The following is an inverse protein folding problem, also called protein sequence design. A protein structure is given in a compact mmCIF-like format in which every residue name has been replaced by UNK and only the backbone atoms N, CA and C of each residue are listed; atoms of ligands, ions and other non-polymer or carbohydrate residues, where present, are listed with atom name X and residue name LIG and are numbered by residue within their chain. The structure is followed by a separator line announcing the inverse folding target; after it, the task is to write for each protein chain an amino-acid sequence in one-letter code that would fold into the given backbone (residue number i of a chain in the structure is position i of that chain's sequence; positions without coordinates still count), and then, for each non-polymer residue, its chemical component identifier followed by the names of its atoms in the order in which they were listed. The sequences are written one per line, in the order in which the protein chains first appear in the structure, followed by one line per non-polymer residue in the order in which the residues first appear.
data_IF_414632704040
#
_entry.id   IF_414632704040
#
_cell.length_a   1.000
_cell.length_b   1.000
_cell.length_c   1.000
_cell.angle_alpha   90.00
_cell.angle_beta   90.00
_cell.angle_gamma   90.00
#
_symmetry.space_group_name_H-M   'P 1'
#
loop_
_entity.id
_entity.type
_entity.pdbx_description
1 polymer ?
#
# COMPACT_ATOMS: atom_id res chain seq x y z
N UNK A 1 -33.84 2.92 -24.99
CA UNK A 1 -33.70 2.39 -23.60
C UNK A 1 -32.19 3.17 -23.49
N UNK A 2 -31.95 4.08 -23.28
CA UNK A 2 -30.58 4.98 -23.28
C UNK A 2 -29.32 4.44 -22.31
N UNK A 3 -28.40 3.78 -23.07
CA UNK A 3 -27.53 3.72 -23.29
C UNK A 3 -26.52 4.59 -22.58
N UNK A 4 -26.73 5.79 -22.24
CA UNK A 4 -26.06 7.06 -21.91
C UNK A 4 -25.86 7.44 -20.41
N UNK A 5 -26.79 6.53 -19.71
CA UNK A 5 -26.46 6.10 -18.43
C UNK A 5 -25.39 5.56 -17.49
N UNK A 6 -25.28 4.48 -18.70
CA UNK A 6 -24.02 3.34 -18.19
C UNK A 6 -22.38 3.91 -18.68
N UNK A 7 -22.45 5.02 -19.22
CA UNK A 7 -21.02 5.49 -19.66
C UNK A 7 -20.65 6.70 -18.69
N UNK A 8 -22.17 7.45 -18.05
CA UNK A 8 -21.79 8.73 -17.36
C UNK A 8 -21.01 8.20 -15.59
N UNK A 9 -21.85 6.79 -15.04
CA UNK A 9 -21.24 6.42 -14.51
C UNK A 9 -19.78 5.83 -14.12
N UNK A 10 -19.27 5.31 -15.45
CA UNK A 10 -18.12 5.00 -15.54
C UNK A 10 -17.11 5.97 -15.44
N UNK A 11 -17.36 6.90 -16.47
CA UNK A 11 -16.59 7.97 -16.38
C UNK A 11 -16.21 8.76 -14.71
N UNK A 12 -17.51 8.69 -14.13
CA UNK A 12 -17.37 9.67 -13.07
C UNK A 12 -16.71 8.06 -11.89
N UNK A 13 -16.71 7.14 -11.94
CA UNK A 13 -15.24 6.07 -11.55
C UNK A 13 -14.13 5.99 -11.80
N UNK A 14 -13.88 6.38 -12.83
CA UNK A 14 -12.68 6.68 -13.09
C UNK A 14 -11.99 7.83 -12.42
N UNK A 15 -12.97 8.92 -12.83
CA UNK A 15 -12.46 10.13 -12.43
C UNK A 15 -12.20 10.28 -10.90
N UNK A 16 -13.43 9.37 -10.44
CA UNK A 16 -12.60 8.94 -8.49
C UNK A 16 -11.52 8.55 -8.41
N UNK A 17 -11.49 7.51 -9.27
CA UNK A 17 -10.24 6.30 -9.22
C UNK A 17 -8.94 7.57 -9.15
N UNK A 18 -8.83 8.40 -10.71
CA UNK A 18 -7.96 8.97 -10.96
C UNK A 18 -7.96 10.23 -9.57
N UNK A 19 -8.63 10.71 -9.18
CA UNK A 19 -8.66 11.52 -8.03
C UNK A 19 -8.43 10.85 -6.99
N UNK A 20 -8.30 10.15 -6.38
CA UNK A 20 -7.80 8.78 -5.07
C UNK A 20 -6.53 8.81 -5.42
N UNK A 21 -6.07 8.54 -6.44
CA UNK A 21 -4.98 8.12 -7.02
C UNK A 21 -4.10 9.51 -6.83
N UNK A 22 -4.76 10.70 -7.69
CA UNK A 22 -4.27 11.99 -7.56
C UNK A 22 -4.12 12.53 -5.91
N UNK A 23 -4.70 12.07 -5.10
CA UNK A 23 -4.84 12.15 -3.62
C UNK A 23 -4.24 11.78 -2.83
N UNK A 24 -3.81 10.62 -2.91
CA UNK A 24 -3.34 9.78 -2.48
C UNK A 24 -1.18 9.97 -2.75
N UNK A 25 -1.37 10.05 -4.13
CA UNK A 25 0.15 11.23 -5.19
C UNK A 25 0.14 12.77 -4.06
N UNK A 26 -0.84 13.35 -3.86
CA UNK A 26 -0.79 15.01 -2.93
C UNK A 26 -0.38 14.29 -0.91
N UNK A 27 -1.23 13.36 -0.78
CA UNK A 27 -0.89 13.33 0.55
C UNK A 27 0.23 12.13 1.25
N UNK A 28 0.88 11.49 0.31
CA UNK A 28 1.81 10.99 0.84
C UNK A 28 3.29 10.97 0.01
N UNK A 29 3.72 12.39 -0.60
CA UNK A 29 4.65 13.02 -0.71
C UNK A 29 5.51 11.66 -1.83
N UNK A 30 4.58 10.74 -2.69
CA UNK A 30 5.12 10.24 -3.93
C UNK A 30 5.21 11.00 -5.24
N UNK A 31 6.07 11.39 -5.86
CA UNK A 31 6.51 11.98 -6.67
C UNK A 31 5.99 11.35 -8.26
N UNK A 32 4.67 12.44 -8.77
CA UNK A 32 5.06 12.78 -10.41
C UNK A 32 4.58 14.21 -10.34
N UNK A 33 6.01 14.81 -11.04
CA UNK A 33 6.39 15.98 -11.61
C UNK A 33 6.65 17.40 -10.31
N UNK A 34 7.41 16.91 -9.63
CA UNK A 34 8.80 17.50 -8.87
C UNK A 34 8.48 19.00 -8.68
N UNK A 35 6.99 18.88 -7.87
CA UNK A 35 7.15 20.22 -6.80
C UNK A 35 6.34 19.54 -4.93
N UNK A 36 7.16 19.33 -4.47
CA UNK A 36 7.30 18.82 -3.31
C UNK A 36 6.71 19.89 -2.19
N UNK A 37 5.62 19.44 -1.15
CA UNK A 37 5.17 20.20 0.03
C UNK A 37 6.05 19.51 1.13
N UNK A 38 6.64 20.08 1.82
CA UNK A 38 7.84 19.68 2.65
C UNK A 38 7.31 18.68 3.73
N UNK A 39 7.74 17.29 4.16
CA UNK A 39 7.38 16.73 5.33
C UNK A 39 8.66 16.50 5.49
N UNK A 40 9.74 17.33 6.12
CA UNK A 40 11.23 17.57 5.99
C UNK A 40 12.08 16.85 5.13
N UNK A 41 12.17 17.86 4.38
CA UNK A 41 13.80 17.08 3.06
C UNK A 41 14.52 18.08 2.66
N UNK A 42 15.59 17.96 3.06
CA UNK A 42 17.14 18.44 2.12
C UNK A 42 16.94 17.77 1.01
N UNK A 43 17.07 18.56 -0.75
CA UNK A 43 17.11 17.54 -1.38
C UNK A 43 17.89 16.26 -1.68
N UNK A 44 18.74 15.61 -0.87
CA UNK A 44 20.22 14.93 -0.91
C UNK A 44 20.54 13.78 -0.11
N UNK A 45 19.47 13.42 1.15
CA UNK A 45 19.24 12.87 2.14
C UNK A 45 18.76 11.89 2.30
N UNK A 46 18.08 10.40 2.37
CA UNK A 46 16.86 9.58 3.11
C UNK A 46 17.45 8.55 3.73
N UNK A 47 16.80 8.51 5.12
CA UNK A 47 17.40 7.94 6.22
C UNK A 47 16.82 6.39 6.01
N UNK A 48 17.37 5.64 6.41
CA UNK A 48 17.21 4.10 6.41
C UNK A 48 15.72 3.97 6.75
N UNK A 49 14.97 4.57 7.76
CA UNK A 49 13.66 4.87 8.73
C UNK A 49 12.84 5.28 6.93
N UNK A 50 13.17 6.12 6.79
CA UNK A 50 12.11 6.62 5.48
C UNK A 50 11.90 5.83 4.71
N UNK A 51 13.39 5.23 3.80
CA UNK A 51 13.37 4.07 2.71
C UNK A 51 12.14 3.18 2.94
N UNK A 52 12.11 2.56 4.86
CA UNK A 52 11.54 1.21 5.06
C UNK A 52 9.88 2.12 4.89
N UNK A 53 9.53 3.52 5.51
CA UNK A 53 8.23 3.74 5.88
C UNK A 53 7.25 3.78 4.34
N UNK A 54 8.38 4.30 3.16
CA UNK A 54 8.01 4.49 2.13
C UNK A 54 7.80 3.51 1.27
N UNK A 55 8.55 2.28 1.67
CA UNK A 55 8.27 0.85 1.52
C UNK A 55 7.05 0.52 1.48
N UNK A 56 6.78 0.35 2.53
CA UNK A 56 5.66 -0.14 3.50
C UNK A 56 4.28 0.70 3.22
N UNK A 57 4.49 2.16 3.01
CA UNK A 57 2.94 2.56 2.51
C UNK A 57 2.66 2.19 1.27
N UNK A 58 3.80 2.38 -0.18
CA UNK A 58 3.30 1.65 -1.38
C UNK A 58 3.40 0.14 -1.38
N UNK A 59 3.86 -0.88 -0.71
CA UNK A 59 3.65 -2.17 -0.39
C UNK A 59 1.87 -2.54 -0.19
N UNK A 60 1.01 -1.65 1.22
CA UNK A 60 0.04 -1.39 1.67
C UNK A 60 -0.75 -1.28 0.83
N UNK A 61 -0.67 0.35 0.07
CA UNK A 61 -1.48 0.08 -1.34
C UNK A 61 -2.08 -0.43 -1.87
N UNK A 62 -0.79 -1.32 -2.72
CA UNK A 62 -0.83 -2.10 -3.42
C UNK A 62 -1.47 -3.41 -2.92
N UNK A 63 -1.92 -3.77 -1.63
CA UNK A 63 -1.73 -5.13 -1.34
C UNK A 63 -0.67 -6.01 -1.51
N UNK A 64 0.38 -5.88 -1.54
CA UNK A 64 1.91 -6.26 -1.71
C UNK A 64 2.87 -6.59 -0.60
N UNK A 65 1.78 -6.31 0.41
CA UNK A 65 3.13 -6.59 1.73
C UNK A 65 3.71 -7.97 1.62
N UNK A 66 4.48 -8.34 2.75
CA UNK A 66 4.87 -9.98 2.79
C UNK A 66 4.32 -10.70 3.59
N UNK A 67 3.05 -11.17 2.73
CA UNK A 67 1.61 -12.23 3.67
C UNK A 67 2.50 -13.84 3.27
N UNK A 68 1.84 -14.48 3.94
CA UNK A 68 2.03 -16.08 3.41
C UNK A 68 1.59 -16.06 2.09
N UNK A 69 0.33 -15.03 1.84
CA UNK A 69 -0.18 -15.65 0.17
C UNK A 69 1.00 -15.20 -0.95
N UNK A 70 1.03 -13.70 -0.26
CA UNK A 70 2.25 -13.31 -1.00
C UNK A 70 3.82 -13.62 -1.54
N UNK A 71 4.18 -14.46 -0.23
CA UNK A 71 5.40 -14.84 -0.57
C UNK A 71 5.52 -16.66 -0.99
N UNK A 72 4.41 -17.20 -0.79
CA UNK A 72 3.36 -18.43 -1.65
C UNK A 72 3.42 -17.97 -3.21
N UNK A 73 2.54 -16.88 -3.59
CA UNK A 73 2.97 -16.52 -4.98
C UNK A 73 4.38 -16.16 -5.57
N UNK A 74 5.34 -15.67 -4.87
CA UNK A 74 6.64 -15.58 -4.98
C UNK A 74 6.63 -16.46 -5.25
N UNK A 75 6.69 -17.84 -4.85
CA UNK A 75 7.60 -18.90 -5.32
C UNK A 75 9.12 -18.91 -4.20
N UNK A 76 8.69 -18.53 -2.86
CA UNK A 76 9.74 -18.42 -2.00
C UNK A 76 9.88 -19.79 -1.67
N UNK A 77 11.21 -20.62 -1.65
CA UNK A 77 11.47 -21.71 -1.37
C UNK A 77 10.74 -22.23 0.06
N UNK A 78 11.36 -21.72 0.81
CA UNK A 78 11.31 -21.82 2.22
C UNK A 78 9.62 -21.73 2.68
N UNK A 79 8.68 -21.81 1.59
CA UNK A 79 7.28 -21.09 1.85
C UNK A 79 6.92 -22.02 1.55
N UNK A 80 5.66 -23.41 2.24
CA UNK A 80 5.19 -24.29 1.72
C UNK A 80 4.12 -24.26 1.03
N UNK A 81 3.37 -23.23 1.47
CA UNK A 81 1.59 -23.15 1.73
C UNK A 81 1.61 -21.88 1.80
N UNK A 82 -0.02 -21.02 1.67
CA UNK A 82 -0.30 -19.76 1.99
C UNK A 82 -1.07 -19.34 3.26
N UNK A 83 -1.02 -20.49 4.43
CA UNK A 83 -1.97 -20.61 5.42
C UNK A 83 -0.93 -19.54 6.43
N UNK A 84 -2.01 -18.92 7.11
CA UNK A 84 -1.74 -17.75 8.56
C UNK A 84 -0.81 -18.78 9.31
N UNK A 85 0.21 -18.70 9.89
CA UNK A 85 1.21 -19.49 10.55
C UNK A 85 0.52 -18.94 11.77
N UNK A 86 0.25 -17.56 12.28
CA UNK A 86 -0.14 -16.97 13.38
C UNK A 86 -1.47 -17.59 13.99
N UNK A 87 -2.12 -17.65 13.31
CA UNK A 87 -3.94 -17.87 14.20
C UNK A 87 -4.04 -19.49 14.13
N UNK A 88 -3.22 -20.43 12.96
CA UNK A 88 -3.43 -21.54 13.03
C UNK A 88 -4.56 -22.56 12.68
N UNK A 89 -5.07 -21.28 12.01
CA UNK A 89 -6.95 -21.68 11.91
C UNK A 89 -7.50 -22.32 10.83
N UNK A 90 -6.11 -22.98 9.81
CA UNK A 90 -5.91 -23.38 8.63
C UNK A 90 -7.02 -22.34 7.51
N UNK A 91 -6.51 -21.08 7.51
CA UNK A 91 -6.62 -19.68 7.02
C UNK A 91 -6.17 -19.33 5.87
N UNK A 92 -6.17 -19.23 5.05
CA UNK A 92 -5.05 -18.28 4.23
C UNK A 92 -4.32 -16.92 4.41
N UNK A 93 -3.25 -16.73 5.07
CA UNK A 93 -2.81 -15.27 5.70
C UNK A 93 -2.63 -14.42 3.81
N UNK A 94 -4.30 -13.76 3.56
CA UNK A 94 -4.52 -13.03 2.39
C UNK A 94 -3.47 -11.46 3.21
N UNK A 95 -3.95 -10.21 2.33
CA UNK A 95 -3.89 -9.24 2.60
C UNK A 95 -5.40 -8.66 3.70
N UNK A 96 -6.31 -9.19 3.67
CA UNK A 96 -6.90 -8.76 3.80
C UNK A 96 -7.08 -9.41 5.24
N UNK A 97 -6.98 -10.57 5.43
CA UNK A 97 -6.45 -11.75 6.70
C UNK A 97 -5.62 -10.84 7.81
N UNK A 98 -4.95 -10.03 7.32
CA UNK A 98 -4.07 -9.65 8.20
C UNK A 98 -4.35 -8.84 9.18
N UNK A 99 -5.42 -7.74 8.37
CA UNK A 99 -6.06 -7.04 9.52
C UNK A 99 -7.24 -7.66 10.16
N UNK A 100 -7.67 -8.27 9.67
CA UNK A 100 -8.63 -9.05 10.85
C UNK A 100 -8.39 -10.71 11.05
N UNK A 101 -6.86 -10.93 11.33
CA UNK A 101 -6.85 -11.43 12.15
C UNK A 101 -7.46 -12.15 13.61
N UNK A 102 -8.19 -13.41 14.07
CA UNK A 102 -8.60 -13.61 14.93
C UNK A 102 -7.27 -13.71 16.25
N UNK A 103 -5.68 -13.55 16.31
CA UNK A 103 -5.22 -13.24 17.08
C UNK A 103 -4.76 -11.85 16.96
N UNK A 104 -5.15 -11.05 16.47
CA UNK A 104 -4.99 -9.69 16.75
C UNK A 104 -5.52 -9.37 17.96
N UNK A 105 -4.78 -7.99 18.60
CA UNK A 105 -5.12 -8.06 20.27
C UNK A 105 -6.54 -7.51 20.19
N UNK A 106 -6.76 -6.83 18.79
CA UNK A 106 -8.00 -5.31 18.70
C UNK A 106 -8.63 -5.88 17.68
N UNK A 107 -9.66 -5.48 17.29
CA UNK A 107 -10.31 -5.09 15.93
C UNK A 107 -10.17 -3.94 15.44
N UNK A 108 -10.90 -3.79 13.67
CA UNK A 108 -10.11 -2.44 13.71
C UNK A 108 -11.44 -1.51 14.33
N UNK A 109 -12.85 -1.67 14.51
CA UNK A 109 -13.16 -0.11 15.28
C UNK A 109 -12.80 0.36 16.75
N UNK A 110 -12.51 -1.03 17.22
CA UNK A 110 -11.79 -0.92 18.81
C UNK A 110 -10.54 0.11 18.35
N UNK A 111 -9.85 -0.45 17.89
CA UNK A 111 -8.50 0.62 17.52
C UNK A 111 -8.52 2.09 16.82
N UNK A 112 -9.96 2.10 16.38
CA UNK A 112 -10.22 3.54 15.47
C UNK A 112 -10.49 4.38 16.81
N UNK A 113 -11.49 3.86 17.66
CA UNK A 113 -11.92 3.99 18.79
C UNK A 113 -11.01 4.70 20.00
N UNK A 114 -9.71 3.52 20.21
CA UNK A 114 -8.85 3.68 20.79
C UNK A 114 -7.69 4.70 20.75
N UNK A 115 -7.82 4.95 19.16
CA UNK A 115 -6.94 5.80 18.63
C UNK A 115 -7.13 7.33 18.55
N UNK A 116 -8.33 7.46 18.62
CA UNK A 116 -8.93 8.90 18.91
C UNK A 116 -9.01 9.42 20.42
N UNK A 117 -8.72 8.39 21.65
CA UNK A 117 -8.84 9.02 22.61
C UNK A 117 -7.36 8.72 23.43
N UNK A 118 -6.46 8.38 22.48
CA UNK A 118 -4.88 7.98 22.51
C UNK A 118 -4.76 9.59 22.12
N UNK A 119 -4.95 10.16 20.55
CA UNK A 119 -4.47 10.78 20.49
C UNK A 119 -5.11 12.15 21.32
N UNK A 120 -6.44 12.31 21.85
CA UNK A 120 -6.96 13.28 22.83
C UNK A 120 -6.19 13.24 23.82
N UNK A 121 -5.78 12.69 24.33
CA UNK A 121 -4.31 12.28 25.48
C UNK A 121 -3.16 13.27 25.09
N UNK A 122 -2.62 12.97 24.18
CA UNK A 122 -1.35 13.16 23.20
C UNK A 122 -2.13 14.92 23.36
N UNK A 123 -2.40 15.52 22.59
CA UNK A 123 -3.20 16.51 22.46
C UNK A 123 -3.05 17.58 24.12
N UNK A 124 -4.09 16.71 25.03
CA UNK A 124 -3.78 17.35 26.21
C UNK A 124 -2.00 17.38 27.13
N UNK A 125 -2.15 16.30 26.71
CA UNK A 125 -0.60 16.00 27.19
C UNK A 125 0.68 17.42 26.77
N UNK A 126 0.05 17.70 25.53
CA UNK A 126 0.99 18.75 25.13
C UNK A 126 0.38 20.21 24.90
N UNK A 127 -0.84 20.59 26.11
CA UNK A 127 -1.59 21.63 26.32
C UNK A 127 -1.62 22.13 24.85
N UNK A 128 -2.48 21.72 23.89
CA UNK A 128 -2.89 22.16 22.84
C UNK A 128 -4.68 21.70 23.20
N UNK A 129 -5.43 22.74 23.97
CA UNK A 129 -6.81 22.42 24.69
C UNK A 129 -7.72 22.78 23.32
N UNK A 130 -7.24 23.87 22.82
CA UNK A 130 -8.16 24.19 21.60
C UNK A 130 -8.40 23.47 20.23
N UNK A 131 -7.02 22.64 20.31
CA UNK A 131 -7.07 21.22 19.40
C UNK A 131 -7.74 20.05 20.07
N UNK A 132 -8.23 19.85 21.44
CA UNK A 132 -8.78 19.18 21.94
C UNK A 132 -10.21 19.44 21.83
N UNK A 133 -10.38 20.68 21.75
CA UNK A 133 -11.79 20.90 21.30
C UNK A 133 -12.37 20.46 20.00
N UNK A 134 -11.61 20.66 18.61
CA UNK A 134 -11.86 20.91 17.91
C UNK A 134 -11.85 19.17 17.60
N UNK A 135 -11.11 18.66 18.21
CA UNK A 135 -11.42 17.04 17.97
C UNK A 135 -12.69 16.57 18.28
N UNK A 136 -13.05 17.10 19.29
CA UNK A 136 -14.34 16.47 19.84
C UNK A 136 -15.65 16.81 19.33
N UNK A 137 -15.52 17.94 18.57
CA UNK A 137 -16.42 18.44 17.90
C UNK A 137 -16.39 17.38 16.32
N UNK A 138 -15.80 17.02 16.10
CA UNK A 138 -15.04 16.01 15.13
C UNK A 138 -15.08 15.13 14.87
N UNK A 139 -15.22 14.31 15.94
CA UNK A 139 -15.17 13.01 16.49
C UNK A 139 -16.14 11.72 16.14
N UNK A 140 -17.25 12.24 16.43
CA UNK A 140 -18.26 11.68 15.77
C UNK A 140 -18.11 11.27 14.27
N UNK A 141 -18.06 12.58 13.39
CA UNK A 141 -17.65 12.98 12.17
C UNK A 141 -17.05 11.83 11.66
N UNK A 142 -15.80 11.73 12.51
CA UNK A 142 -14.63 11.33 12.02
C UNK A 142 -14.86 9.59 11.85
N UNK A 143 -15.27 9.41 13.07
CA UNK A 143 -15.90 7.68 13.01
C UNK A 143 -17.35 7.30 11.78
N UNK A 144 -18.02 7.86 12.08
CA UNK A 144 -18.74 7.89 11.03
C UNK A 144 -18.00 7.62 9.75
N UNK A 145 -17.47 8.47 9.53
CA UNK A 145 -16.90 8.64 7.56
C UNK A 145 -16.52 7.06 7.78
N UNK A 146 -15.52 6.82 8.86
CA UNK A 146 -14.84 5.51 8.59
C UNK A 146 -15.92 4.47 8.75
N UNK A 147 -16.65 4.44 9.21
CA UNK A 147 -17.56 3.47 9.23
C UNK A 147 -18.74 3.02 8.06
N UNK A 148 -19.01 4.07 7.61
CA UNK A 148 -19.94 4.12 6.06
C UNK A 148 -18.91 3.02 5.28
N UNK A 149 -19.57 2.87 4.43
CA UNK A 149 -19.34 1.85 3.14
C UNK A 149 -18.11 2.66 1.92
N UNK A 150 -17.33 1.88 1.65
CA UNK A 150 -16.89 2.13 0.76
C UNK A 150 -17.23 2.51 -0.40
N UNK A 151 -16.76 3.46 -1.34
CA UNK A 151 -17.68 4.03 -2.89
C UNK A 151 -16.27 3.19 -3.56
N UNK A 152 -14.58 2.99 -3.31
CA UNK A 152 -14.01 2.36 -4.33
C UNK A 152 -13.66 0.60 -3.75
N UNK A 153 -13.74 0.11 -2.79
CA UNK A 153 -13.83 -1.23 -2.01
C UNK A 153 -15.26 -2.08 -2.00
N UNK A 154 -15.65 -2.28 -2.51
CA UNK A 154 -16.93 -3.40 -2.54
C UNK A 154 -16.98 -3.87 -1.39
N UNK A 155 -18.16 -4.07 -0.73
CA UNK A 155 -18.43 -4.95 0.45
C UNK A 155 -17.53 -4.81 1.72
N UNK A 156 -16.33 -3.39 1.80
CA UNK A 156 -15.62 -2.96 2.72
C UNK A 156 -16.37 -1.69 3.35
N UNK A 157 -16.09 -1.00 4.41
CA UNK A 157 -15.88 0.15 5.18
C UNK A 157 -15.12 0.98 4.82
N UNK A 158 -15.07 2.19 4.90
CA UNK A 158 -13.71 3.29 4.67
C UNK A 158 -12.54 3.35 5.41
N UNK A 159 -12.70 2.63 6.77
CA UNK A 159 -11.93 1.84 7.24
C UNK A 159 -10.65 1.15 6.79
N UNK A 160 -11.25 0.34 5.73
CA UNK A 160 -10.49 -0.06 4.42
C UNK A 160 -9.52 1.05 3.78
N UNK A 161 -9.80 2.14 3.21
CA UNK A 161 -9.53 2.63 2.66
C UNK A 161 -7.94 3.33 3.17
N UNK A 162 -8.50 3.52 4.42
CA UNK A 162 -7.00 4.15 5.54
C UNK A 162 -6.55 2.67 6.08
N UNK A 163 -6.79 2.16 5.93
CA UNK A 163 -5.50 0.84 6.22
C UNK A 163 -4.85 0.53 5.04
N UNK A 164 -5.40 1.11 3.86
CA UNK A 164 -4.24 0.91 2.37
C UNK A 164 -3.41 2.77 2.61
N UNK A 165 -3.43 3.33 3.32
CA UNK A 165 -3.18 4.50 3.58
C UNK A 165 -3.81 5.64 2.03
N UNK A 166 -5.51 5.45 2.14
CA UNK A 166 -6.13 6.62 1.28
C UNK A 166 -6.80 7.94 1.79
N UNK A 167 -6.43 8.56 1.83
CA UNK A 167 -7.29 9.90 2.31
C UNK A 167 -8.06 9.88 2.06
N UNK A 168 -9.48 9.99 2.27
CA UNK A 168 -11.00 10.00 2.42
C UNK A 168 -11.02 11.62 2.28
N UNK A 169 -11.20 12.36 0.75
CA UNK A 169 -11.83 13.64 0.71
C UNK A 169 -12.73 13.80 1.47
N UNK A 170 -13.86 13.27 2.24
CA UNK A 170 -14.81 13.80 2.58
C UNK A 170 -14.66 14.18 4.31
N UNK A 171 -13.29 13.90 4.76
CA UNK A 171 -12.76 14.87 5.48
C UNK A 171 -12.22 16.15 5.57
N UNK A 172 -12.22 16.39 4.35
CA UNK A 172 -11.94 17.89 3.62
C UNK A 172 -13.32 18.58 3.73
N UNK A 173 -14.36 17.96 3.50
CA UNK A 173 -15.82 18.56 3.70
C UNK A 173 -16.38 18.40 4.95
N UNK A 174 -15.57 18.13 6.18
CA UNK A 174 -16.00 18.50 7.31
C UNK A 174 -16.28 19.80 7.48
N UNK A 175 -15.13 20.60 7.47
CA UNK A 175 -15.35 22.28 7.66
C UNK A 175 -14.22 22.92 6.67
N UNK A 176 -14.39 24.46 6.49
CA UNK A 176 -14.02 25.22 5.88
C UNK A 176 -12.42 25.82 6.14
N UNK A 177 -12.36 25.58 7.93
CA UNK A 177 -11.57 26.27 8.69
C UNK A 177 -10.25 25.46 8.24
N UNK A 178 -9.19 25.77 7.82
CA UNK A 178 -7.55 25.61 8.09
C UNK A 178 -7.44 24.88 9.25
N UNK A 179 -6.81 25.13 10.16
CA UNK A 179 -7.24 25.02 11.86
C UNK A 179 -7.37 23.40 11.88
N UNK A 180 -8.90 23.88 12.04
CA UNK A 180 -9.49 22.25 11.99
C UNK A 180 -9.25 20.66 10.92
N UNK A 181 -8.76 21.19 10.58
CA UNK A 181 -8.24 20.30 8.77
C UNK A 181 -7.42 19.88 8.87
N UNK A 182 -6.58 20.37 9.74
CA UNK A 182 -4.78 20.50 10.40
C UNK A 182 -5.17 19.16 11.66
N UNK A 183 -6.09 19.40 12.15
CA UNK A 183 -6.47 18.81 13.37
C UNK A 183 -6.93 17.01 12.93
N UNK A 184 -7.82 17.54 12.21
CA UNK A 184 -8.84 16.08 11.56
C UNK A 184 -7.54 15.59 10.53
N UNK A 185 -7.04 15.83 10.01
CA UNK A 185 -5.32 15.04 9.29
C UNK A 185 -4.59 14.68 10.01
N UNK A 186 -3.65 15.37 11.03
CA UNK A 186 -3.60 14.86 12.21
C UNK A 186 -3.47 13.48 13.38
N UNK A 187 -5.04 14.04 13.28
CA UNK A 187 -6.11 12.55 13.98
C UNK A 187 -6.16 11.37 12.71
N UNK A 188 -6.26 11.56 11.30
CA UNK A 188 -6.09 10.34 10.84
C UNK A 188 -4.86 10.01 10.81
N UNK A 189 -3.63 10.78 10.34
CA UNK A 189 -2.51 10.08 10.23
C UNK A 189 -2.28 9.27 11.35
N UNK A 190 -2.29 9.74 12.75
CA UNK A 190 -2.84 8.96 14.00
C UNK A 190 -2.73 7.71 14.20
N UNK A 191 -4.51 7.51 13.56
CA UNK A 191 -5.31 5.96 13.50
C UNK A 191 -4.55 5.38 12.38
N UNK A 192 -3.81 5.76 11.16
CA UNK A 192 -3.27 5.21 10.33
C UNK A 192 -1.98 4.52 11.24
N UNK A 193 -1.28 5.18 11.73
CA UNK A 193 -0.22 4.62 12.43
C UNK A 193 -0.50 3.58 13.90
N UNK A 194 -1.44 3.89 14.13
CA UNK A 194 -2.40 2.83 15.61
C UNK A 194 -2.41 1.43 14.35
N UNK A 195 -3.48 1.31 13.29
CA UNK A 195 -3.01 -0.07 12.33
C UNK A 195 -1.73 -0.43 12.44
N UNK A 196 -0.79 0.22 12.14
CA UNK A 196 0.48 -0.39 11.03
C UNK A 196 1.26 -0.98 13.11
N UNK A 197 1.40 -0.12 13.87
CA UNK A 197 1.74 -0.09 15.13
C UNK A 197 0.76 -1.58 15.73
N UNK A 198 -0.29 -1.96 15.95
CA UNK A 198 -0.91 -2.32 16.48
C UNK A 198 -0.98 -4.12 16.30
N UNK A 199 -1.42 -3.79 14.42
CA UNK A 199 -1.31 -4.63 13.84
C UNK A 199 -0.28 -5.25 12.67
N UNK A 200 0.06 -4.52 11.92
CA UNK A 200 1.20 -4.65 10.97
C UNK A 200 2.47 -5.28 11.63
N UNK A 201 3.40 -4.57 12.70
CA UNK A 201 4.58 -4.58 13.14
C UNK A 201 4.01 -5.73 14.19
N UNK A 202 3.22 -6.13 14.87
CA UNK A 202 3.06 -7.08 15.78
C UNK A 202 2.80 -8.67 14.91
N UNK A 203 2.12 -8.24 14.18
CA UNK A 203 2.08 -9.60 13.03
C UNK A 203 3.92 -9.82 12.67
N UNK A 204 4.80 -8.49 12.39
CA UNK A 204 5.53 -9.46 11.88
C UNK A 204 7.10 -9.73 12.33
N UNK A 205 6.58 -8.89 13.77
CA UNK A 205 7.49 -9.90 15.19
C UNK A 205 6.99 -11.42 15.51
N UNK A 206 5.81 -11.23 14.88
CA UNK A 206 5.31 -12.61 15.64
C UNK A 206 5.63 -13.81 14.57
N UNK A 207 5.53 -13.11 13.46
CA UNK A 207 5.46 -14.45 12.37
C UNK A 207 6.92 -14.32 12.28
N UNK A 208 8.29 -13.14 12.89
CA UNK A 208 9.92 -13.57 12.56
C UNK A 208 10.03 -14.78 13.50
N UNK A 209 9.01 -14.70 15.16
CA UNK A 209 9.54 -15.67 16.12
C UNK A 209 9.30 -16.82 15.49
N UNK A 210 7.71 -17.14 15.08
CA UNK A 210 7.04 -18.50 14.50
C UNK A 210 8.37 -18.99 13.38
N UNK A 211 8.55 -18.53 12.61
CA UNK A 211 9.66 -19.12 11.33
C UNK A 211 11.00 -19.32 12.06
N UNK A 212 11.17 -18.61 12.76
CA UNK A 212 12.59 -19.20 13.67
C UNK A 212 12.42 -20.66 14.50
N UNK A 213 11.45 -20.66 14.81
CA UNK A 213 11.14 -22.02 15.49
C UNK A 213 10.95 -23.25 14.31
N UNK A 214 10.53 -22.94 13.21
CA UNK A 214 10.38 -23.64 12.12
C UNK A 214 11.74 -23.80 11.42
N UNK A 215 12.91 -23.09 11.65
CA UNK A 215 14.11 -23.10 10.84
C UNK A 215 14.29 -22.20 10.20
N UNK A 216 13.11 -21.05 9.47
CA UNK A 216 13.08 -20.60 8.48
C UNK A 216 13.78 -19.04 8.98
N UNK A 217 15.43 -18.82 7.83
CA UNK A 217 15.65 -17.65 8.34
C UNK A 217 15.23 -16.69 7.29
N UNK A 218 15.69 -15.18 7.97
CA UNK A 218 15.77 -13.99 6.59
C UNK A 218 16.24 -14.50 5.48
N UNK A 219 17.50 -15.32 5.29
CA UNK A 219 18.36 -15.04 3.56
C UNK A 219 17.32 -15.82 2.74
N UNK A 220 16.44 -17.22 3.52
CA UNK A 220 15.89 -18.14 3.07
C UNK A 220 14.14 -17.86 2.18
N UNK A 221 14.09 -16.54 2.97
CA UNK A 221 12.76 -15.51 2.56
C UNK A 221 13.34 -14.64 1.26
N UNK A 222 14.48 -14.89 0.96
CA UNK A 222 15.16 -14.36 -0.28
C UNK A 222 15.42 -15.09 -1.40
N UNK A 223 15.17 -16.67 -1.64
CA UNK A 223 15.46 -17.67 -2.47
C UNK A 223 14.27 -17.59 -3.01
N UNK A 224 14.21 -17.72 -4.44
CA UNK A 224 13.30 -18.39 -4.84
C UNK A 224 13.47 -19.97 -5.17
N UNK A 225 12.03 -20.52 -5.48
CA UNK A 225 12.40 -22.02 -5.47
C UNK A 225 12.78 -22.32 -7.24
N UNK A 226 13.90 -23.02 -7.12
CA UNK A 226 14.72 -22.95 -8.28
C UNK A 226 13.80 -24.03 -9.42
N UNK A 227 13.29 -23.98 -10.34
CA UNK A 227 12.40 -24.44 -11.52
C UNK A 227 13.57 -25.52 -11.99
N UNK A 228 12.58 -26.82 -12.20
CA UNK A 228 13.76 -27.86 -12.63
C UNK A 228 14.11 -27.54 -14.32
N UNK A 229 13.57 -27.10 -14.80
CA UNK A 229 14.59 -26.01 -16.18
C UNK A 229 15.64 -24.98 -15.99
N UNK A 230 15.73 -24.67 -14.69
CA UNK A 230 16.98 -24.13 -14.69
C UNK A 230 17.89 -25.11 -14.38
N UNK A 231 17.78 -26.38 -13.53
CA UNK A 231 18.88 -27.53 -13.24
C UNK A 231 19.55 -27.76 -14.70
N UNK A 232 18.95 -27.64 -15.76
CA UNK A 232 18.95 -27.73 -16.91
C UNK A 232 20.03 -26.93 -17.65
N UNK A 233 20.62 -25.58 -17.39
CA UNK A 233 21.04 -24.32 -18.16
C UNK A 233 21.89 -24.05 -17.46
N UNK A 234 22.77 -24.61 -16.19
CA UNK A 234 23.66 -24.59 -15.43
C UNK A 234 24.39 -25.40 -15.95
N UNK A 235 24.39 -26.33 -16.79
CA UNK A 235 25.24 -27.48 -17.47
C UNK A 235 25.97 -26.49 -18.85
N UNK A 236 25.29 -25.52 -19.02
CA UNK A 236 25.81 -24.84 -20.40
C UNK A 236 25.84 -23.27 -20.61
N UNK A 237 26.76 -22.88 -20.08
CA UNK A 237 26.97 -21.94 -20.05
C UNK A 237 28.91 -21.49 -19.07
N UNK A 238 29.66 -21.95 -19.75
CA UNK A 238 30.91 -21.61 -20.06
C UNK A 238 30.79 -21.07 -21.11
N UNK A 239 30.83 -19.45 -21.39
CA UNK A 239 31.43 -18.67 -22.66
C UNK A 239 31.54 -17.28 -22.23
N UNK A 240 32.56 -16.89 -22.82
CA UNK A 240 32.73 -15.18 -22.20
C UNK A 240 32.22 -14.35 -23.49
N UNK A 241 31.73 -13.55 -23.12
CA UNK A 241 31.37 -12.16 -24.25
C UNK A 241 31.81 -10.62 -23.46
N UNK A 242 33.11 -10.24 -24.34
CA UNK A 242 34.22 -9.03 -23.92
C UNK A 242 32.86 -7.90 -23.79
N UNK A 243 33.58 -6.95 -23.37
CA UNK A 243 33.32 -5.17 -23.42
C UNK A 243 32.53 -4.96 -24.88
N UNK A 244 31.40 -4.23 -24.48
CA UNK A 244 31.58 -3.22 -25.49
C UNK A 244 30.44 -1.51 -25.19
N UNK A 245 31.46 -1.04 -24.95
CA UNK A 245 31.65 0.22 -24.94
C UNK A 245 30.44 0.96 -26.17
N UNK A 246 29.63 1.70 -25.72
CA UNK A 246 29.21 2.87 -26.84
C UNK A 246 27.99 4.09 -26.00
N UNK A 247 28.21 5.63 -26.14
CA UNK A 247 27.36 6.59 -26.34
C UNK A 247 25.95 6.57 -25.00
N UNK A 248 26.60 7.69 -24.15
CA UNK A 248 25.75 8.01 -22.86
C UNK A 248 24.62 8.82 -23.34
N UNK A 249 24.09 8.88 -24.69
CA UNK A 249 23.05 10.16 -24.86
C UNK A 249 22.05 9.42 -25.42
N UNK A 250 22.02 8.24 -26.01
CA UNK A 250 21.18 7.13 -26.24
C UNK A 250 20.54 6.52 -25.41
N UNK A 251 21.23 6.39 -24.39
CA UNK A 251 20.67 5.23 -23.16
C UNK A 251 20.03 6.36 -22.17
N UNK A 252 19.93 7.64 -21.98
CA UNK A 252 19.10 8.43 -21.69
C UNK A 252 17.78 8.65 -22.33
N UNK A 253 17.69 8.89 -23.66
CA UNK A 253 16.77 9.02 -24.36
C UNK A 253 15.76 7.38 -24.16
N UNK A 254 16.25 6.22 -24.44
CA UNK A 254 16.02 5.11 -24.23
C UNK A 254 15.57 4.83 -22.39
N UNK A 255 16.22 5.09 -21.63
CA UNK A 255 16.00 5.60 -20.13
C UNK A 255 14.78 6.30 -20.29
N UNK A 256 14.43 7.44 -20.63
CA UNK A 256 13.67 8.10 -20.19
C UNK A 256 12.35 7.58 -20.57
N UNK A 257 11.97 7.16 -22.25
CA UNK A 257 10.74 6.71 -22.61
C UNK A 257 10.58 5.25 -22.16
N UNK A 258 11.63 3.94 -21.82
CA UNK A 258 11.10 2.92 -20.40
C UNK A 258 10.70 3.36 -19.30
N UNK A 259 11.25 4.58 -18.69
CA UNK A 259 10.82 4.97 -17.15
C UNK A 259 9.59 5.31 -17.65
N UNK A 260 9.52 6.37 -18.64
CA UNK A 260 7.74 6.67 -19.23
C UNK A 260 7.01 5.27 -19.74
N UNK A 261 7.43 4.35 -20.13
CA UNK A 261 6.68 3.36 -19.82
C UNK A 261 6.37 2.39 -18.91
N UNK A 262 7.44 2.23 -17.81
CA UNK A 262 6.82 2.04 -16.76
C UNK A 262 6.13 3.06 -15.45
N UNK A 263 5.95 4.09 -15.98
CA UNK A 263 5.27 5.06 -15.09
C UNK A 263 3.82 4.98 -15.86
N UNK A 264 3.46 4.58 -16.55
CA UNK A 264 2.36 4.23 -17.52
C UNK A 264 2.00 2.70 -16.91
N UNK A 265 2.61 1.71 -17.02
CA UNK A 265 2.38 0.10 -16.57
C UNK A 265 2.01 0.32 -15.05
N UNK A 266 2.78 1.09 -14.26
CA UNK A 266 2.62 1.50 -12.72
C UNK A 266 1.82 2.06 -12.24
N UNK A 267 1.13 3.16 -13.04
CA UNK A 267 -0.02 4.06 -12.77
C UNK A 267 -1.49 3.02 -13.11
N UNK A 268 -1.31 2.55 -14.35
CA UNK A 268 -2.24 1.39 -14.47
C UNK A 268 -2.67 0.36 -13.98
N UNK A 269 -1.65 -0.28 -13.42
CA UNK A 269 -1.22 -1.29 -12.26
C UNK A 269 -1.95 -0.64 -10.68
N UNK A 270 -1.61 0.33 -10.60
CA UNK A 270 -2.09 1.08 -9.44
C UNK A 270 -3.16 1.81 -8.99
N UNK A 271 -3.80 1.75 -10.21
CA UNK A 271 -5.55 2.22 -10.37
C UNK A 271 -6.41 0.41 -10.38
N UNK A 272 -5.80 -0.26 -11.42
CA UNK A 272 -6.72 -1.57 -10.90
C UNK A 272 -6.09 -2.16 -9.39
N UNK A 273 -5.09 -2.15 -8.49
CA UNK A 273 -4.82 -2.07 -7.32
C UNK A 273 -5.89 -1.34 -6.33
N UNK A 274 -5.71 -0.66 -6.76
CA UNK A 274 -6.67 0.84 -5.42
C UNK A 274 -7.77 0.71 -5.74
N UNK A 275 -8.69 -0.04 -6.63
CA UNK A 275 -10.11 -0.38 -7.31
C UNK A 275 -10.36 -1.55 -7.18
N UNK A 276 -10.81 -2.30 -6.35
CA UNK A 276 -10.91 -3.90 -6.63
C UNK A 276 -12.02 -4.09 -7.38
N UNK A 277 -11.60 -4.19 -8.60
CA UNK A 277 -12.34 -4.60 -9.79
C UNK A 277 -11.31 -5.64 -11.07
N UNK A 278 -11.55 -6.62 -10.83
CA UNK A 278 -11.24 -7.77 -11.95
C UNK A 278 -10.77 -7.57 -12.98
N UNK A 279 -9.55 -7.73 -13.14
CA UNK A 279 -8.75 -8.05 -14.45
C UNK A 279 -9.27 -7.89 -15.57
N UNK A 280 -8.47 -6.68 -16.18
CA UNK A 280 -8.55 -6.68 -17.97
C UNK A 280 -7.79 -7.11 -18.20
N UNK A 281 -7.57 -8.93 -18.71
CA UNK A 281 -7.20 -9.27 -19.71
C UNK A 281 -7.14 -8.35 -20.81
N UNK A 282 -5.29 -8.65 -21.64
CA UNK A 282 -5.59 -8.06 -22.93
C UNK A 282 -4.53 -6.57 -22.49
N UNK A 283 -3.08 -6.39 -22.62
CA UNK A 283 -2.51 -6.57 -23.81
C UNK A 283 -1.49 -6.87 -23.37
N UNK A 284 -0.66 -8.04 -24.03
CA UNK A 284 0.64 -8.59 -24.58
C UNK A 284 0.10 -9.55 -25.24
N UNK A 285 0.89 -9.18 -26.61
CA UNK A 285 0.74 -9.66 -27.68
C UNK A 285 1.76 -10.26 -27.78
N UNK A 286 2.12 -11.49 -27.52
CA UNK A 286 3.55 -12.20 -27.97
C UNK A 286 3.50 -12.85 -28.84
N UNK A 287 3.38 -12.01 -30.38
CA UNK A 287 3.95 -12.36 -31.18
C UNK A 287 5.46 -12.01 -31.75
N UNK A 288 6.09 -12.93 -32.04
CA UNK A 288 7.70 -12.28 -32.53
C UNK A 288 7.38 -12.12 -33.80
N UNK A 289 7.99 -10.99 -34.07
CA UNK A 289 8.05 -10.60 -35.45
C UNK A 289 9.22 -11.61 -36.02
N UNK A 290 8.16 -12.27 -37.11
CA UNK A 290 8.63 -13.27 -38.23
C UNK A 290 9.42 -12.33 -39.20
N UNK A 291 10.14 -12.22 -39.51
CA UNK A 291 11.30 -11.57 -40.68
C UNK A 291 10.47 -11.33 -41.72
#
# INVERSE_FOLDING_TARGET
MDDTNYLDSSGDKIQASINITTQFYHYHDVNINGKINRTTFNKRQCSSEDTKERSYRIKNLLKDLPTYETLYKREIDAIENSMCIRCGKNEEETWDHVWICNDNEANLDEIVRESISKFEEYLNKNGRSEDVTILRDHNINIVTILEERSNILLGKSRIWEMLRGVFNDRFNHLTKVKEEKAIIKECWNFIYNEFKNRIWLIRCEEVARLEKLIGIQKQDLRKKRRKEQDKRKEDFKDENIENKKTNKIDKKKQKKEFDKKINIVTRDRLIGSVTDRNNIENIWDLMPKIY
#
